data_IF_086613312769
#
_entry.id   IF_086613312769
#
_cell.length_a   1.000
_cell.length_b   1.000
_cell.length_c   1.000
_cell.angle_alpha   90.00
_cell.angle_beta   90.00
_cell.angle_gamma   90.00
#
_symmetry.space_group_name_H-M   'P 1'
#
loop_
_entity.id
_entity.type
_entity.pdbx_description
1 polymer ?
#
# COMPACT_ATOMS: atom_id res chain seq x y z
N UNK A 1 -5.17 20.28 -34.56
CA UNK A 1 -5.00 18.80 -35.08
C UNK A 1 -4.21 18.51 -33.81
N UNK A 2 -4.92 17.50 -32.71
CA UNK A 2 -4.32 16.32 -32.16
C UNK A 2 -3.61 16.88 -31.03
N UNK A 3 -4.04 16.72 -29.34
CA UNK A 3 -4.49 15.66 -28.95
C UNK A 3 -4.81 16.36 -27.17
N UNK A 4 -6.58 16.18 -27.46
CA UNK A 4 -7.08 15.89 -26.16
C UNK A 4 -6.72 14.68 -25.28
N UNK A 5 -5.63 14.37 -24.40
CA UNK A 5 -5.74 13.29 -23.14
C UNK A 5 -6.45 13.80 -22.50
N UNK A 6 -7.49 14.23 -22.24
CA UNK A 6 -8.66 14.18 -21.06
C UNK A 6 -9.32 12.43 -21.03
N UNK A 7 -7.58 12.12 -20.18
CA UNK A 7 -8.77 10.82 -19.42
C UNK A 7 -9.36 11.00 -18.00
N UNK A 8 -10.28 11.49 -18.22
CA UNK A 8 -11.02 11.18 -16.63
C UNK A 8 -10.83 10.45 -15.96
N UNK A 9 -9.97 10.67 -15.05
CA UNK A 9 -10.29 9.73 -13.90
C UNK A 9 -11.09 9.71 -13.32
N UNK A 10 -12.25 8.85 -13.35
CA UNK A 10 -13.69 8.56 -12.65
C UNK A 10 -12.69 7.91 -11.06
N UNK A 11 -13.39 8.82 -10.28
CA UNK A 11 -12.54 8.87 -8.70
C UNK A 11 -13.17 7.70 -8.46
N UNK A 12 -12.91 6.50 -8.88
CA UNK A 12 -12.53 4.76 -8.11
C UNK A 12 -11.90 5.39 -7.10
N UNK A 13 -12.69 4.97 -5.91
CA UNK A 13 -12.36 5.01 -4.33
C UNK A 13 -11.56 3.63 -4.33
N UNK A 14 -9.88 4.25 -4.35
CA UNK A 14 -9.06 3.29 -3.86
C UNK A 14 -9.32 2.24 -2.90
N UNK A 15 -9.14 0.61 -3.19
CA UNK A 15 -9.19 -0.09 -2.13
C UNK A 15 -8.63 0.33 -0.80
N UNK A 16 -9.03 -0.35 0.30
CA UNK A 16 -8.51 -0.39 1.50
C UNK A 16 -7.45 -0.86 1.51
N UNK A 17 -5.86 -0.84 1.97
CA UNK A 17 -4.06 -0.83 1.81
C UNK A 17 -4.50 -2.25 2.65
N UNK A 18 -3.93 -3.86 2.24
CA UNK A 18 -4.42 -4.96 3.45
C UNK A 18 -2.71 -4.55 4.04
N UNK A 19 -2.12 -5.67 4.90
CA UNK A 19 -1.11 -5.63 6.13
C UNK A 19 0.49 -5.52 5.34
N UNK A 20 0.16 -6.50 3.84
CA UNK A 20 1.38 -6.39 2.53
C UNK A 20 1.86 -5.14 2.02
N UNK A 21 0.67 -4.58 1.43
CA UNK A 21 0.51 -3.09 1.09
C UNK A 21 1.37 -2.03 1.70
N UNK A 22 0.57 -1.81 3.28
CA UNK A 22 1.21 -1.07 4.49
C UNK A 22 2.84 -1.27 4.48
N UNK A 23 3.14 -2.72 4.61
CA UNK A 23 4.32 -2.53 5.22
C UNK A 23 5.19 -2.98 3.35
N UNK A 24 4.87 -2.93 2.39
CA UNK A 24 5.68 -2.85 1.08
C UNK A 24 5.75 -1.16 1.00
N UNK A 25 5.08 -0.24 1.29
CA UNK A 25 5.26 1.47 1.59
C UNK A 25 6.30 1.75 2.55
N UNK A 26 5.83 0.91 3.62
CA UNK A 26 7.33 1.62 4.92
C UNK A 26 7.83 0.52 4.13
N UNK A 27 8.64 -0.26 3.94
CA UNK A 27 9.80 -0.79 3.26
C UNK A 27 10.79 -0.07 2.20
N UNK A 28 9.54 0.15 1.14
CA UNK A 28 9.95 0.60 0.67
C UNK A 28 10.51 2.33 0.61
N UNK A 29 10.29 3.11 1.40
CA UNK A 29 11.03 4.30 1.91
C UNK A 29 12.03 4.00 2.81
N UNK A 30 12.11 3.33 3.59
CA UNK A 30 13.24 2.42 4.47
C UNK A 30 14.60 2.16 3.68
N UNK A 31 13.89 1.45 2.25
CA UNK A 31 14.88 0.98 0.76
C UNK A 31 15.63 2.05 0.60
N UNK A 32 14.55 3.14 0.32
CA UNK A 32 15.66 4.87 -0.17
C UNK A 32 16.18 5.10 0.44
N UNK A 33 15.86 5.34 1.67
CA UNK A 33 16.75 5.75 3.11
C UNK A 33 18.25 5.31 3.19
N UNK A 34 17.59 4.09 3.28
CA UNK A 34 19.39 3.02 3.05
C UNK A 34 19.84 2.94 1.76
N UNK A 35 19.78 2.52 0.79
CA UNK A 35 19.91 2.47 -0.50
C UNK A 35 19.57 3.74 -1.58
N UNK A 36 19.93 5.14 -1.34
CA UNK A 36 19.80 6.07 -2.37
C UNK A 36 20.15 5.13 -4.03
N UNK A 37 18.54 4.81 -5.13
CA UNK A 37 18.84 4.50 -5.98
C UNK A 37 18.11 2.95 -6.48
N UNK A 38 18.53 2.25 -4.91
CA UNK A 38 17.48 0.59 -4.93
C UNK A 38 15.84 1.01 -5.34
N UNK A 39 15.36 -0.18 -6.05
CA UNK A 39 13.98 0.18 -6.17
C UNK A 39 13.67 -1.01 -5.10
N UNK A 40 12.61 -0.90 -4.31
CA UNK A 40 11.81 -2.35 -3.72
C UNK A 40 11.40 -3.14 -4.65
N UNK A 41 11.55 -2.99 -6.02
CA UNK A 41 11.44 -4.55 -6.82
C UNK A 41 12.68 -4.83 -7.17
N UNK A 42 13.75 -4.56 -6.63
CA UNK A 42 15.12 -5.26 -6.62
C UNK A 42 15.18 -5.69 -5.47
N UNK A 43 15.03 -5.72 -4.09
CA UNK A 43 15.04 -5.95 -3.03
C UNK A 43 13.06 -6.85 -3.52
N UNK A 44 13.00 -8.11 -3.27
CA UNK A 44 12.04 -8.93 -2.55
C UNK A 44 11.30 -8.15 -2.01
N UNK A 45 10.44 -7.86 -1.31
CA UNK A 45 9.29 -7.44 -0.34
C UNK A 45 9.03 -8.27 0.02
N UNK A 46 8.42 -8.85 -0.74
CA UNK A 46 8.00 -10.42 -0.27
C UNK A 46 8.59 -11.20 0.40
N UNK A 47 9.76 -11.58 -0.29
CA UNK A 47 10.82 -12.25 1.01
C UNK A 47 10.82 -11.95 2.28
N UNK A 48 10.94 -10.34 2.24
CA UNK A 48 11.33 -9.92 3.64
C UNK A 48 10.22 -10.16 4.53
N UNK A 49 8.55 -9.93 4.12
CA UNK A 49 7.42 -10.32 4.47
C UNK A 49 7.42 -11.27 4.82
N UNK A 50 7.79 -12.86 4.51
CA UNK A 50 7.43 -14.20 4.76
C UNK A 50 8.55 -14.31 5.77
N UNK A 51 9.74 -13.70 6.17
CA UNK A 51 10.80 -13.56 6.80
C UNK A 51 10.54 -12.80 8.62
N UNK A 52 10.20 -12.15 8.22
CA UNK A 52 9.56 -11.04 9.15
C UNK A 52 8.64 -11.97 10.37
N UNK A 53 9.51 -11.01 11.66
CA UNK A 53 8.43 -11.95 12.58
C UNK A 53 7.11 -11.33 12.72
N UNK A 54 6.33 -12.95 13.10
CA UNK A 54 4.98 -12.77 13.79
C UNK A 54 4.70 -11.10 14.23
N UNK A 55 4.90 -10.83 15.17
CA UNK A 55 4.61 -9.51 15.85
C UNK A 55 4.78 -8.17 14.85
N UNK A 56 5.75 -7.99 14.01
CA UNK A 56 5.53 -7.07 13.03
C UNK A 56 3.98 -7.00 11.90
N UNK A 57 3.82 -8.69 11.68
CA UNK A 57 2.81 -8.55 10.85
C UNK A 57 1.75 -8.71 11.37
N UNK A 58 1.48 -9.08 12.86
CA UNK A 58 0.31 -8.72 13.48
C UNK A 58 0.37 -7.01 13.47
N UNK A 59 1.53 -6.21 13.69
CA UNK A 59 1.13 -4.98 14.10
C UNK A 59 0.72 -4.09 12.69
N UNK A 60 1.66 -4.72 11.24
CA UNK A 60 0.58 -4.73 9.77
C UNK A 60 -0.83 -5.24 9.60
N UNK A 61 -1.30 -6.08 10.05
CA UNK A 61 -2.42 -6.47 10.10
C UNK A 61 -3.18 -5.37 11.11
N UNK A 62 -3.18 -4.70 12.23
CA UNK A 62 -4.12 -3.54 13.05
C UNK A 62 -4.01 -2.81 12.25
N UNK A 63 -2.50 -1.92 11.73
CA UNK A 63 -3.04 -1.07 10.71
C UNK A 63 -3.56 -1.13 9.55
N UNK A 64 -3.59 -2.41 8.92
CA UNK A 64 -4.68 -2.77 7.48
C UNK A 64 -6.25 -2.71 8.31
N UNK A 65 -6.31 -3.30 9.68
CA UNK A 65 -8.02 -3.11 10.16
C UNK A 65 -8.46 -1.94 10.26
N UNK A 66 -7.53 -1.09 10.97
CA UNK A 66 -8.06 0.70 11.05
C UNK A 66 -8.12 1.24 9.68
N UNK A 67 -7.19 0.94 8.58
CA UNK A 67 -7.38 1.47 7.26
C UNK A 67 -8.63 0.89 6.64
N UNK A 68 -9.23 -0.48 7.02
CA UNK A 68 -10.25 -0.88 6.51
C UNK A 68 -11.81 -0.26 7.34
N UNK A 69 -11.42 0.09 8.84
CA UNK A 69 -12.57 0.72 9.51
C UNK A 69 -12.48 1.92 8.84
N UNK A 70 -11.39 2.58 8.84
CA UNK A 70 -11.55 4.12 8.76
C UNK A 70 -12.06 4.60 6.58
N UNK A 71 -11.76 3.39 6.24
CA UNK A 71 -11.98 3.31 4.59
C UNK A 71 -13.82 3.13 4.49
N UNK A 72 -14.16 2.78 5.81
CA UNK A 72 -15.92 2.15 5.44
C UNK A 72 -16.37 3.04 6.32
N UNK A 73 -16.15 4.00 7.21
CA UNK A 73 -16.60 5.04 7.17
C UNK A 73 -16.23 5.98 6.54
N UNK A 74 -15.03 6.73 5.98
CA UNK A 74 -15.51 7.60 4.87
C UNK A 74 -15.79 7.45 4.10
N UNK A 75 -16.14 6.03 3.52
CA UNK A 75 -16.62 5.69 2.20
C UNK A 75 -17.99 4.16 2.32
N UNK A 76 -19.05 5.14 3.18
CA UNK A 76 -20.33 3.84 3.44
C UNK A 76 -21.18 3.27 2.14
N UNK A 77 -20.88 3.82 1.54
CA UNK A 77 -21.55 3.26 0.06
C UNK A 77 -20.84 2.51 -0.77
N UNK A 78 -19.70 2.35 0.00
CA UNK A 78 -18.35 1.38 -0.85
C UNK A 78 -18.50 0.47 -0.97
N UNK A 79 -18.82 -0.36 -1.75
CA UNK A 79 -18.92 -1.74 -2.25
C UNK A 79 -17.63 -2.40 -2.73
N UNK A 80 -16.93 -3.86 -3.03
CA UNK A 80 -16.37 -4.34 -3.56
C UNK A 80 -16.67 -5.24 -4.73
#
# INVERSE_FOLDING_TARGET
PANESEDHKKKRIPRPRNSFIIYRQWMSGRIHDDIPGATAGEISVGLLWHKETPQVKDHFKELAAEEDRLHKLKYPDYRY
#
